data_IF_097546792247
#
_entry.id   IF_097546792247
#
_cell.length_a   1.000
_cell.length_b   1.000
_cell.length_c   1.000
_cell.angle_alpha   90.00
_cell.angle_beta   90.00
_cell.angle_gamma   90.00
#
_symmetry.space_group_name_H-M   'P 1'
#
loop_
_entity.id
_entity.type
_entity.pdbx_description
1 polymer ?
#
# COMPACT_ATOMS: atom_id res chain seq x y z
N UNK A 1 -14.20 0.36 13.57
CA UNK A 1 -14.15 0.60 15.44
C UNK A 1 -13.02 0.47 15.69
N UNK A 2 -12.20 -0.61 15.20
CA UNK A 2 -10.88 -0.32 15.79
C UNK A 2 -9.80 0.64 15.99
N UNK A 3 -9.31 0.94 14.57
CA UNK A 3 -9.00 1.59 14.18
C UNK A 3 -9.82 3.20 15.05
N UNK A 4 -10.91 3.40 15.43
CA UNK A 4 -11.29 4.76 15.99
C UNK A 4 -11.13 4.71 17.70
N UNK A 5 -11.32 2.85 18.33
CA UNK A 5 -10.37 2.65 19.88
C UNK A 5 -9.15 3.02 19.84
N UNK A 6 -8.26 2.55 19.01
CA UNK A 6 -6.83 2.54 19.05
C UNK A 6 -6.22 4.09 18.89
N UNK A 7 -6.96 4.96 17.88
CA UNK A 7 -6.61 5.90 17.94
C UNK A 7 -6.68 7.09 18.66
N UNK A 8 -8.39 7.07 19.23
CA UNK A 8 -8.46 7.83 20.21
C UNK A 8 -7.73 7.31 21.84
N UNK A 9 -7.36 6.13 21.97
CA UNK A 9 -6.88 5.69 22.80
C UNK A 9 -5.61 6.58 23.36
N UNK A 10 -4.77 6.23 21.83
CA UNK A 10 -3.22 6.99 21.49
C UNK A 10 -3.66 8.45 21.97
N UNK A 11 -4.95 9.25 21.39
CA UNK A 11 -4.98 10.58 21.43
C UNK A 11 -4.70 10.55 22.80
N UNK A 12 -6.00 10.28 23.47
CA UNK A 12 -6.52 10.95 25.20
C UNK A 12 -4.77 10.38 25.62
N UNK A 13 -4.09 9.56 25.43
CA UNK A 13 -2.80 9.60 26.23
C UNK A 13 -2.01 10.18 26.00
N UNK A 14 -1.74 10.97 24.63
CA UNK A 14 -0.83 11.92 24.35
C UNK A 14 -1.19 13.11 24.73
N UNK A 15 -2.42 13.69 25.12
CA UNK A 15 -2.91 15.13 24.87
C UNK A 15 -1.58 15.67 26.11
N UNK A 16 -1.56 16.62 25.96
CA UNK A 16 -0.91 18.17 26.62
C UNK A 16 -2.00 18.71 27.53
N UNK A 17 -1.90 18.77 28.93
CA UNK A 17 -2.46 19.80 29.57
C UNK A 17 -2.18 21.50 29.24
N UNK A 18 -3.70 21.72 28.65
CA UNK A 18 -3.09 23.21 28.72
C UNK A 18 -3.28 24.23 29.47
N UNK A 19 -4.32 23.52 31.07
CA UNK A 19 -4.74 24.27 31.92
C UNK A 19 -4.30 23.72 33.33
N UNK A 20 -3.02 23.51 33.30
CA UNK A 20 -2.78 22.79 34.95
C UNK A 20 -3.12 21.76 35.33
N UNK A 21 -3.79 21.08 34.58
CA UNK A 21 -3.97 19.74 35.00
C UNK A 21 -3.14 18.53 34.53
N UNK A 22 -2.92 17.27 34.83
CA UNK A 22 -2.35 16.26 34.10
C UNK A 22 -2.13 16.13 32.65
N UNK A 23 -0.81 16.21 31.95
CA UNK A 23 -0.78 15.48 30.92
C UNK A 23 -0.77 13.62 30.71
N UNK A 24 -1.10 13.59 29.60
CA UNK A 24 -1.24 11.92 29.21
C UNK A 24 0.14 11.59 29.74
N UNK A 25 -0.10 10.03 30.28
CA UNK A 25 1.52 9.45 30.35
C UNK A 25 2.32 9.34 28.78
N UNK A 26 1.83 9.58 27.79
CA UNK A 26 2.56 9.61 26.45
C UNK A 26 2.78 11.14 25.82
N UNK A 27 2.25 12.05 26.76
CA UNK A 27 2.32 13.54 26.43
C UNK A 27 3.94 13.84 25.80
N UNK A 28 4.29 14.18 24.56
CA UNK A 28 5.38 14.38 24.10
C UNK A 28 6.31 13.39 23.45
N UNK A 29 5.56 12.23 24.18
CA UNK A 29 6.25 10.73 23.43
C UNK A 29 5.97 10.46 21.61
N UNK A 30 7.68 10.44 21.31
CA UNK A 30 7.79 10.91 20.24
C UNK A 30 6.87 8.97 18.97
N UNK A 31 7.60 8.28 19.42
CA UNK A 31 6.53 6.95 18.88
C UNK A 31 5.09 7.12 18.99
N UNK A 32 4.62 7.93 20.36
CA UNK A 32 2.99 7.70 19.50
C UNK A 32 2.62 8.81 18.46
N UNK A 33 3.05 9.96 18.63
CA UNK A 33 3.00 10.59 17.55
C UNK A 33 3.17 10.14 16.32
N UNK A 34 4.78 9.02 16.37
CA UNK A 34 4.45 8.56 14.90
C UNK A 34 3.36 7.72 14.24
N UNK A 35 3.13 6.65 15.94
CA UNK A 35 1.80 5.69 15.55
C UNK A 35 0.93 6.26 15.13
N UNK A 36 0.40 7.70 15.55
CA UNK A 36 -0.59 8.59 14.94
C UNK A 36 -0.68 8.97 13.49
N UNK A 37 0.22 9.49 13.11
CA UNK A 37 1.14 9.48 11.81
C UNK A 37 0.70 8.32 10.58
N UNK A 38 1.06 7.63 11.22
CA UNK A 38 1.24 6.17 10.50
C UNK A 38 -0.43 5.62 10.03
N UNK A 39 -1.07 5.94 11.34
CA UNK A 39 -2.54 5.53 11.51
C UNK A 39 -3.67 6.26 10.30
N UNK A 40 -2.66 7.99 10.56
CA UNK A 40 -3.66 8.38 9.57
C UNK A 40 -3.29 8.20 8.08
N UNK A 41 -1.76 8.01 7.79
CA UNK A 41 -1.42 7.56 6.34
C UNK A 41 -2.29 6.52 5.60
N UNK A 42 -2.47 5.84 6.16
CA UNK A 42 -3.40 4.30 5.81
C UNK A 42 -4.95 4.87 5.03
N UNK A 43 -5.02 5.72 5.61
CA UNK A 43 -6.76 6.50 5.32
C UNK A 43 -6.15 7.38 4.13
N UNK A 44 -5.19 7.95 3.87
CA UNK A 44 -4.81 8.63 2.30
C UNK A 44 -4.09 7.81 1.63
N UNK A 45 -3.66 6.81 1.42
CA UNK A 45 -2.79 6.21 0.95
C UNK A 45 -3.51 5.39 -0.18
N UNK A 46 -2.97 6.08 -1.27
CA UNK A 46 -3.32 5.50 -2.30
C UNK A 46 -2.88 4.14 -2.70
N UNK A 47 -3.88 2.98 -3.06
CA UNK A 47 -3.95 1.52 -3.14
C UNK A 47 -3.98 1.20 -4.65
N UNK A 48 -2.28 0.91 -5.05
CA UNK A 48 -1.78 1.14 -6.68
C UNK A 48 -2.05 -0.83 -7.02
N UNK A 49 -1.62 -0.71 -8.27
CA UNK A 49 -1.33 -2.01 -8.65
C UNK A 49 -2.50 -2.82 -9.26
N UNK A 50 -4.05 -2.24 -9.60
CA UNK A 50 -4.67 -2.78 -9.34
C UNK A 50 -5.70 -2.51 -11.12
N UNK A 51 -6.07 -3.19 -11.86
CA UNK A 51 -6.62 -2.87 -13.51
C UNK A 51 -7.38 -1.57 -14.02
N UNK A 52 -8.60 -1.09 -12.47
CA UNK A 52 -9.44 -0.05 -12.41
C UNK A 52 -8.83 0.96 -11.23
N UNK A 53 -7.51 0.94 -10.81
CA UNK A 53 -6.84 1.56 -9.70
C UNK A 53 -6.73 2.85 -10.35
N UNK A 54 -5.93 3.67 -9.28
CA UNK A 54 -5.70 3.40 -8.04
C UNK A 54 -6.79 3.68 -7.10
N UNK A 55 -6.96 3.09 -5.84
CA UNK A 55 -8.07 2.91 -5.32
C UNK A 55 -7.87 3.91 -4.18
N UNK A 56 -8.65 4.17 -3.37
CA UNK A 56 -8.31 5.04 -1.88
C UNK A 56 -9.54 4.67 -1.19
N UNK A 57 -9.48 5.22 0.39
CA UNK A 57 -10.46 4.57 1.07
C UNK A 57 -11.74 5.53 1.37
N UNK A 58 -12.01 6.48 0.58
CA UNK A 58 -12.36 7.77 0.28
C UNK A 58 -13.23 7.41 -0.88
N UNK A 59 -12.39 6.50 -1.62
CA UNK A 59 -14.08 5.90 -2.41
C UNK A 59 -14.69 4.94 -2.51
N UNK A 60 -14.49 4.12 -1.06
CA UNK A 60 -15.22 3.82 -0.38
C UNK A 60 -16.12 4.17 0.34
N UNK A 61 -16.21 5.51 0.45
CA UNK A 61 -17.17 6.14 2.13
C UNK A 61 -16.31 6.41 2.80
N UNK A 62 -15.13 5.57 2.82
CA UNK A 62 -14.40 5.43 4.64
C UNK A 62 -13.77 7.31 4.63
N UNK A 63 -14.23 8.01 5.19
CA UNK A 63 -13.60 9.40 5.34
C UNK A 63 -13.04 9.79 7.00
N UNK A 64 -11.64 10.42 6.85
CA UNK A 64 -11.36 10.73 8.26
C UNK A 64 -11.82 11.91 8.40
N UNK A 65 -12.38 12.07 9.65
CA UNK A 65 -12.46 12.85 10.20
C UNK A 65 -11.65 14.24 11.29
N UNK A 66 -12.44 15.38 11.50
CA UNK A 66 -11.47 16.49 12.14
C UNK A 66 -10.75 15.62 13.54
N UNK A 67 -11.03 14.96 13.90
CA UNK A 67 -10.53 14.35 15.66
C UNK A 67 -9.51 13.41 14.79
N UNK A 68 -9.65 12.83 13.25
CA UNK A 68 -8.70 11.56 13.18
C UNK A 68 -9.16 10.34 13.35
N UNK A 69 -10.38 10.51 13.67
CA UNK A 69 -11.32 8.98 13.70
C UNK A 69 -11.84 8.95 12.14
N UNK A 70 -12.44 7.57 11.94
CA UNK A 70 -12.72 7.00 10.66
C UNK A 70 -14.42 7.24 10.71
N UNK A 71 -15.43 7.68 9.98
CA UNK A 71 -16.76 7.78 9.31
C UNK A 71 -16.18 6.96 8.15
N UNK A 72 -17.98 6.07 8.02
CA UNK A 72 -17.99 5.46 7.22
C UNK A 72 -19.91 6.22 6.40
N UNK A 73 -19.61 5.99 4.88
CA UNK A 73 -20.57 6.90 4.12
C UNK A 73 -20.87 5.73 3.20
N UNK A 74 -22.18 5.24 4.04
CA UNK A 74 -22.57 3.57 3.81
C UNK A 74 -23.21 3.89 1.80
N UNK A 75 -23.68 5.11 1.66
CA UNK A 75 -24.27 5.58 0.31
C UNK A 75 -22.91 5.65 -0.98
N UNK A 76 -21.78 6.16 -0.63
CA UNK A 76 -20.50 6.12 -1.38
C UNK A 76 -20.53 5.05 -1.06
N UNK A 77 -20.20 3.83 -0.34
CA UNK A 77 -19.88 2.50 -0.26
C UNK A 77 -20.71 1.67 -0.97
N UNK A 78 -22.04 1.67 -1.31
CA UNK A 78 -22.75 1.18 -2.34
C UNK A 78 -22.62 1.26 -3.23
N UNK A 79 -22.62 2.74 -3.69
CA UNK A 79 -22.97 3.22 -4.97
C UNK A 79 -21.28 2.92 -5.92
N UNK A 80 -20.34 2.70 -4.94
CA UNK A 80 -18.99 2.54 -5.92
C UNK A 80 -18.83 1.23 -5.93
N UNK A 81 -19.47 0.60 -4.82
CA UNK A 81 -19.64 -1.46 -5.05
C UNK A 81 -20.18 -1.86 -5.89
N UNK A 82 -21.27 -1.23 -6.74
CA UNK A 82 -22.98 -1.47 -7.11
C UNK A 82 -21.85 -0.90 -8.82
N UNK A 83 -20.76 0.27 -9.08
CA UNK A 83 -20.53 0.19 -9.78
C UNK A 83 -19.22 -0.64 -10.51
N UNK A 84 -18.21 -0.37 -9.49
CA UNK A 84 -17.46 -1.27 -9.61
C UNK A 84 -17.13 -2.34 -8.28
N UNK A 85 -17.64 -3.42 -8.28
CA UNK A 85 -17.28 -4.29 -7.00
C UNK A 85 -15.86 -5.00 -7.04
N UNK A 86 -14.93 -5.40 -7.99
CA UNK A 86 -13.60 -4.98 -7.74
C UNK A 86 -12.86 -4.18 -6.72
N UNK A 87 -13.17 -3.29 -6.50
CA UNK A 87 -12.35 -2.34 -5.78
C UNK A 87 -12.47 -2.90 -4.29
N UNK A 88 -13.15 -3.43 -3.88
CA UNK A 88 -13.25 -4.56 -2.39
C UNK A 88 -12.28 -5.05 -2.47
N UNK A 89 -11.50 -5.62 -3.74
CA UNK A 89 -10.69 -6.78 -3.77
C UNK A 89 -8.98 -5.96 -3.61
N UNK A 90 -9.25 -4.76 -3.42
CA UNK A 90 -7.84 -3.72 -3.40
C UNK A 90 -7.96 -3.56 -1.81
N UNK A 91 -8.97 -3.83 -0.74
CA UNK A 91 -9.15 -3.62 0.41
C UNK A 91 -8.38 -5.31 1.57
N UNK A 92 -9.26 -6.55 0.36
CA UNK A 92 -8.55 -7.95 1.40
C UNK A 92 -7.46 -8.61 0.44
N UNK A 93 -7.31 -8.76 -1.33
CA UNK A 93 -7.00 -9.38 -2.10
C UNK A 93 -5.77 -8.93 -2.86
N UNK A 94 -4.34 -9.15 -2.56
CA UNK A 94 -3.59 -8.76 -3.32
C UNK A 94 -3.67 -9.24 -4.71
N UNK A 95 -2.47 -8.57 -5.86
CA UNK A 95 -3.22 -8.74 -7.34
C UNK A 95 -2.18 -9.21 -7.88
N UNK A 96 -1.81 -10.08 -8.74
CA UNK A 96 -0.49 -9.72 -9.59
C UNK A 96 -1.17 -10.98 -11.12
N UNK A 97 -1.62 -10.16 -11.71
CA UNK A 97 -2.50 -9.97 -12.86
C UNK A 97 -1.40 -9.52 -14.17
N UNK A 98 -2.07 -10.15 -15.58
CA UNK A 98 -1.72 -8.91 -16.60
C UNK A 98 -3.47 -9.10 -17.76
N UNK A 99 -3.15 -7.96 -18.14
CA UNK A 99 -4.44 -7.71 -19.03
C UNK A 99 -4.09 -8.44 -20.69
N UNK A 100 -2.93 -8.95 -20.59
CA UNK A 100 -2.67 -9.80 -21.84
C UNK A 100 -1.88 -11.42 -22.16
N UNK A 101 -2.42 -12.25 -22.77
CA UNK A 101 -2.02 -14.00 -22.65
C UNK A 101 -1.16 -14.02 -22.57
N UNK A 102 -0.30 -13.66 -23.52
CA UNK A 102 0.79 -13.46 -24.14
C UNK A 102 2.36 -13.13 -22.93
N UNK A 103 1.93 -12.34 -21.91
CA UNK A 103 2.21 -12.14 -21.09
C UNK A 103 2.07 -12.68 -19.38
N UNK A 104 3.33 -13.15 -18.69
CA UNK A 104 2.70 -13.73 -17.82
C UNK A 104 4.02 -13.45 -16.47
N UNK A 105 3.43 -12.97 -15.35
CA UNK A 105 4.67 -12.61 -13.97
C UNK A 105 5.60 -14.03 -13.98
N UNK A 106 6.57 -13.85 -13.68
CA UNK A 106 7.59 -15.10 -14.09
C UNK A 106 7.93 -14.75 -12.26
N UNK A 107 8.55 -13.72 -12.19
CA UNK A 107 8.73 -13.24 -10.32
C UNK A 107 8.65 -12.25 -9.96
N UNK A 108 8.83 -11.28 -9.04
CA UNK A 108 8.96 -10.23 -8.37
C UNK A 108 10.27 -10.19 -7.58
N UNK A 109 10.93 -8.92 -7.89
CA UNK A 109 11.88 -8.90 -7.48
C UNK A 109 11.67 -8.26 -5.79
N UNK A 110 13.21 -8.02 -5.26
CA UNK A 110 12.93 -7.47 -3.78
C UNK A 110 13.06 -5.90 -4.21
N UNK A 111 12.96 -5.08 -4.61
CA UNK A 111 12.72 -4.15 -5.04
C UNK A 111 11.39 -3.70 -5.81
N UNK A 112 10.21 -4.83 -5.81
CA UNK A 112 9.51 -4.69 -7.21
C UNK A 112 8.57 -3.86 -5.92
N UNK A 113 7.83 -2.55 -6.76
CA UNK A 113 6.85 -2.09 -5.82
C UNK A 113 5.37 -2.21 -5.92
N UNK A 114 4.68 -2.00 -5.28
CA UNK A 114 2.87 -2.13 -6.22
C UNK A 114 2.63 -1.35 -6.81
N UNK A 115 2.28 -1.31 -8.18
CA UNK A 115 1.99 -0.50 -8.99
C UNK A 115 1.65 -1.50 -10.32
N UNK A 116 1.22 -0.50 -11.56
CA UNK A 116 0.63 -0.88 -12.78
C UNK A 116 2.27 -0.10 -13.60
N UNK A 117 1.90 -1.03 -14.45
CA UNK A 117 3.66 -1.39 -15.38
C UNK A 117 2.95 -1.15 -16.61
N UNK A 118 3.37 -0.71 -17.56
CA UNK A 118 2.75 -0.44 -18.98
C UNK A 118 4.56 -1.14 -19.65
N UNK A 119 3.98 -2.00 -20.39
CA UNK A 119 4.59 -2.78 -21.48
C UNK A 119 4.49 -2.29 -22.90
N UNK A 120 5.50 -1.85 -23.74
CA UNK A 120 5.26 -1.37 -24.65
C UNK A 120 6.87 -2.16 -26.03
N UNK A 121 6.87 -1.62 -27.27
CA UNK A 121 8.07 -2.29 -27.80
C UNK A 121 8.52 -1.02 -28.81
N UNK A 122 9.82 -1.11 -28.64
CA UNK A 122 10.36 0.07 -29.01
C UNK A 122 11.70 -0.58 -29.83
N UNK A 123 11.86 0.09 -31.29
CA UNK A 123 13.17 -1.19 -31.84
C UNK A 123 13.63 -2.15 -31.54
N UNK A 124 12.52 -3.13 -31.60
CA UNK A 124 13.03 -4.66 -31.40
C UNK A 124 13.16 -5.04 -30.10
N UNK A 125 12.99 -3.78 -28.93
CA UNK A 125 13.22 -4.64 -27.53
C UNK A 125 11.73 -4.06 -26.91
N UNK A 126 11.25 -4.54 -25.93
CA UNK A 126 10.31 -4.79 -25.33
C UNK A 126 11.10 -3.70 -23.88
N UNK A 127 10.03 -2.61 -23.60
CA UNK A 127 9.99 -1.39 -22.54
C UNK A 127 9.14 -1.98 -21.14
N UNK A 128 9.37 -1.34 -20.31
CA UNK A 128 8.36 -1.67 -19.12
C UNK A 128 8.46 -0.04 -18.68
N UNK A 129 7.38 0.50 -18.32
CA UNK A 129 7.23 2.07 -18.64
C UNK A 129 8.47 2.95 -18.77
N UNK A 130 8.87 2.55 -20.22
CA UNK A 130 9.74 3.49 -21.07
C UNK A 130 11.03 3.21 -20.84
N UNK A 131 11.42 2.39 -20.02
CA UNK A 131 12.78 1.95 -19.39
C UNK A 131 12.61 0.26 -20.50
N UNK A 132 13.96 0.13 -20.85
CA UNK A 132 14.56 -0.97 -22.20
C UNK A 132 14.46 -2.27 -20.95
N UNK A 133 14.17 -3.32 -21.01
CA UNK A 133 14.16 -4.90 -20.48
C UNK A 133 15.43 -5.83 -20.74
N UNK A 134 16.05 -6.34 -19.89
CA UNK A 134 16.96 -7.27 -19.89
C UNK A 134 16.49 -8.46 -20.42
N UNK A 135 17.09 -9.30 -21.63
CA UNK A 135 16.09 -10.29 -22.18
C UNK A 135 17.16 -11.61 -22.14
N UNK A 136 16.67 -12.19 -21.95
CA UNK A 136 17.19 -13.96 -22.04
C UNK A 136 16.60 -14.96 -22.39
N UNK A 137 15.75 -15.27 -23.57
CA UNK A 137 15.07 -15.97 -24.21
C UNK A 137 13.67 -15.24 -24.35
N UNK A 138 12.85 -16.01 -23.49
CA UNK A 138 11.37 -15.38 -23.74
C UNK A 138 11.40 -14.76 -21.99
N UNK A 139 12.23 -14.80 -21.30
CA UNK A 139 12.46 -13.96 -20.02
C UNK A 139 12.81 -12.19 -20.50
N UNK A 140 12.07 -11.68 -19.58
CA UNK A 140 12.87 -10.35 -19.77
C UNK A 140 12.45 -9.58 -18.38
N UNK A 141 13.40 -9.14 -18.09
CA UNK A 141 13.83 -8.63 -16.28
C UNK A 141 13.99 -6.75 -16.60
N UNK A 142 13.20 -6.31 -15.79
CA UNK A 142 12.98 -4.87 -15.28
C UNK A 142 14.29 -4.39 -14.08
N UNK A 143 15.38 -3.25 -15.05
CA UNK A 143 16.09 -3.22 -14.31
C UNK A 143 16.37 -1.78 -13.27
N UNK A 144 15.10 -1.32 -13.50
CA UNK A 144 15.00 0.55 -13.00
C UNK A 144 13.25 0.90 -12.73
N UNK A 145 13.55 1.59 -11.90
CA UNK A 145 11.83 2.33 -11.68
C UNK A 145 11.13 1.20 -10.68
N UNK A 146 9.91 1.49 -10.22
CA UNK A 146 9.58 0.85 -9.20
C UNK A 146 8.89 -0.89 -9.46
N UNK A 147 9.50 -1.22 -10.82
CA UNK A 147 9.45 -2.50 -11.44
C UNK A 147 10.77 -3.08 -11.19
N UNK A 148 11.87 -2.40 -10.64
CA UNK A 148 12.63 -3.31 -10.59
C UNK A 148 13.24 -4.81 -9.86
N UNK A 149 13.51 -5.47 -11.14
CA UNK A 149 13.85 -6.96 -10.20
C UNK A 149 12.20 -7.82 -10.79
N UNK A 150 11.13 -7.01 -11.34
CA UNK A 150 10.16 -7.74 -12.52
C UNK A 150 10.82 -8.41 -13.36
N UNK A 151 10.06 -9.90 -13.35
CA UNK A 151 10.61 -10.78 -14.25
C UNK A 151 9.46 -11.63 -14.80
N UNK A 152 9.05 -11.46 -16.27
CA UNK A 152 7.97 -11.57 -17.42
C UNK A 152 8.76 -12.48 -18.28
N UNK A 153 7.61 -13.47 -18.54
CA UNK A 153 8.01 -13.96 -19.88
C UNK A 153 7.04 -13.40 -20.75
N UNK A 154 7.25 -13.35 -21.95
CA UNK A 154 6.60 -12.67 -23.04
C UNK A 154 6.58 -13.75 -24.57
N UNK A 155 5.81 -14.27 -24.92
CA UNK A 155 5.41 -15.41 -25.95
C UNK A 155 5.24 -14.28 -27.05
N UNK A 156 5.04 -13.63 -27.42
CA UNK A 156 4.64 -13.24 -28.78
C UNK A 156 5.68 -11.91 -29.02
N UNK A 157 6.39 -12.71 -29.57
CA UNK A 157 7.28 -11.37 -29.88
C UNK A 157 7.14 -10.22 -31.19
N UNK A 158 5.76 -9.89 -31.31
CA UNK A 158 4.72 -9.10 -32.32
C UNK A 158 4.03 -8.34 -31.18
N UNK A 159 4.01 -8.56 -29.94
CA UNK A 159 3.57 -7.91 -28.77
C UNK A 159 3.80 -6.28 -28.69
N UNK A 160 2.65 -5.28 -29.09
CA UNK A 160 2.66 -4.09 -29.74
C UNK A 160 2.64 -3.41 -27.82
N UNK A 161 1.79 -3.87 -26.81
CA UNK A 161 1.49 -3.46 -25.61
C UNK A 161 1.03 -4.65 -24.21
N UNK A 162 0.98 -4.13 -23.34
CA UNK A 162 0.45 -4.98 -21.85
C UNK A 162 0.75 -4.37 -20.78
N UNK A 163 -0.19 -4.27 -20.18
CA UNK A 163 -0.05 -4.00 -18.52
C UNK A 163 -0.07 -5.10 -17.22
N UNK A 164 0.85 -4.97 -16.34
CA UNK A 164 1.12 -5.73 -15.61
C UNK A 164 0.88 -5.17 -14.11
N UNK A 165 -0.08 -5.87 -13.64
CA UNK A 165 -1.26 -5.45 -12.06
C UNK A 165 -0.31 -5.78 -11.41
N UNK A 166 0.71 -5.32 -10.31
CA UNK A 166 1.23 -5.78 -8.89
C UNK A 166 0.45 -5.33 -7.67
N UNK A 167 -0.92 -5.32 -6.93
CA UNK A 167 -1.57 -5.17 -6.22
C UNK A 167 -0.90 -5.78 -4.60
N UNK A 168 -0.84 -4.65 -3.66
CA UNK A 168 -0.71 -5.27 -2.60
C UNK A 168 -2.24 -4.07 -1.82
N UNK A 169 -2.93 -5.28 -1.35
CA UNK A 169 -4.48 -5.34 -0.75
C UNK A 169 -3.85 -4.24 0.75
N UNK A 170 -4.85 -3.43 1.05
CA UNK A 170 -4.65 -2.60 2.07
C UNK A 170 -4.60 -3.55 3.60
N UNK A 171 -5.33 -4.68 3.36
CA UNK A 171 -4.80 -5.33 4.27
C UNK A 171 -3.80 -5.64 4.85
N UNK A 172 -3.07 -6.04 3.23
CA UNK A 172 -1.58 -6.48 3.39
C UNK A 172 -0.71 -5.60 4.14
N UNK A 173 -0.73 -4.37 3.25
CA UNK A 173 0.02 -3.06 3.63
C UNK A 173 0.40 -2.86 5.04
N UNK A 174 -1.17 -2.85 5.64
CA UNK A 174 -1.66 -2.65 7.84
C UNK A 174 -0.72 -3.75 8.07
N UNK A 175 -0.94 -4.83 7.93
CA UNK A 175 -0.16 -6.32 8.57
C UNK A 175 1.24 -6.08 8.29
N UNK A 176 1.78 -5.43 7.17
CA UNK A 176 3.55 -5.24 7.08
C UNK A 176 3.54 -4.54 8.11
N UNK A 177 2.86 -3.29 8.12
CA UNK A 177 3.57 -2.34 9.15
C UNK A 177 3.18 -3.08 10.50
N UNK A 178 2.70 -3.62 11.49
CA UNK A 178 2.18 -4.06 12.12
C UNK A 178 3.33 -4.97 12.73
N UNK A 179 3.81 -5.92 11.39
CA UNK A 179 4.67 -6.59 11.77
C UNK A 179 6.05 -5.74 12.12
N UNK A 180 6.29 -4.98 11.82
CA UNK A 180 7.42 -4.35 11.49
C UNK A 180 7.37 -3.26 13.14
N UNK A 181 6.54 -2.70 13.39
CA UNK A 181 6.23 -2.35 14.56
C UNK A 181 6.62 -3.32 15.76
N UNK A 182 6.26 -4.45 15.73
CA UNK A 182 6.21 -5.72 16.62
C UNK A 182 7.34 -5.99 16.60
N UNK A 183 8.05 -6.17 15.48
CA UNK A 183 9.29 -7.19 15.11
C UNK A 183 10.10 -6.80 16.62
N UNK A 184 11.03 -7.43 16.51
CA UNK A 184 11.98 -7.45 17.77
C UNK A 184 12.96 -6.49 17.82
N UNK A 185 13.14 -5.92 16.37
CA UNK A 185 14.05 -4.67 16.61
C UNK A 185 13.24 -3.78 16.08
N UNK A 186 12.06 -3.90 16.55
CA UNK A 186 11.36 -2.86 16.40
C UNK A 186 10.94 -1.79 16.75
N UNK A 187 9.80 -0.70 17.04
CA UNK A 187 9.89 1.10 17.60
C UNK A 187 9.50 0.71 18.68
N UNK A 188 8.59 -0.43 19.08
CA UNK A 188 8.16 -0.53 20.48
C UNK A 188 9.15 -1.38 20.89
N UNK A 189 9.70 -2.22 20.75
CA UNK A 189 10.47 -3.25 21.68
C UNK A 189 12.30 -2.62 21.92
N UNK A 190 12.59 -1.47 20.76
CA UNK A 190 13.82 -1.15 21.32
C UNK A 190 13.03 0.08 22.42
N UNK A 191 11.61 0.52 22.79
CA UNK A 191 11.43 1.04 23.33
C UNK A 191 11.37 0.70 24.57
N UNK A 192 10.96 -0.70 24.78
CA UNK A 192 10.80 -0.85 25.64
C UNK A 192 12.04 -0.95 26.41
N UNK A 193 13.03 -1.79 25.58
CA UNK A 193 14.41 -2.03 25.94
C UNK A 193 14.68 -1.00 26.90
N UNK A 194 15.03 0.26 26.34
CA UNK A 194 15.33 1.61 26.52
C UNK A 194 14.55 2.13 27.53
N UNK A 195 13.61 1.83 28.12
CA UNK A 195 12.88 1.82 29.95
C UNK A 195 13.34 1.14 30.67
N UNK A 196 13.41 0.05 30.44
CA UNK A 196 14.06 -1.15 31.68
C UNK A 196 15.59 -0.97 31.91
N UNK A 197 16.24 0.35 31.71
CA UNK A 197 17.82 0.61 31.58
C UNK A 197 17.48 2.06 32.57
#
# INVERSE_FOLDING_TARGET
>A
DSYNVIYAGITAMSMQSNTGGESGPLSGDSLARRIQRDLRNYTSTSIKGYEDGPYTLSLLGIQTNRDGTLGLNTNTLKNTFEKNPKVIDAIFKNQLTTDNADVSVRALGVNTKPGSFSITKSGGNFLIDGAAMSQSGTEYTSSSGDSTGLKLIITDSNLSSANVYYGKSLMTLVDESLTNFLAFDGDIQNRLSGLSD
#
